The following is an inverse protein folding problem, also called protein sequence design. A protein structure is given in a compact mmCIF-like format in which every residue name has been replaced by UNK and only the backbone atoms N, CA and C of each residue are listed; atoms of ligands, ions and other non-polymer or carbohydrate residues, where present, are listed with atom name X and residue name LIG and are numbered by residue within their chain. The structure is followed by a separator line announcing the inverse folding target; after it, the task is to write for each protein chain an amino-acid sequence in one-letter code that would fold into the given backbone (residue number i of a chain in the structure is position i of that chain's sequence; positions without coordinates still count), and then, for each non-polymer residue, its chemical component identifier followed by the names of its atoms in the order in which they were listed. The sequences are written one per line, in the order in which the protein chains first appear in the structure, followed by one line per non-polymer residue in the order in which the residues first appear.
data_IF_809880866084
#
_entry.id   IF_809880866084
#
_cell.length_a   1.000
_cell.length_b   1.000
_cell.length_c   1.000
_cell.angle_alpha   90.00
_cell.angle_beta   90.00
_cell.angle_gamma   90.00
#
_symmetry.space_group_name_H-M   'P 1'
#
loop_
_entity.id
_entity.type
_entity.pdbx_description
1 polymer ?
#
# COMPACT_ATOMS: atom_id res chain seq x y z
N UNK A 1 -22.22 16.37 21.07
CA UNK A 1 -21.15 17.21 20.57
C UNK A 1 -20.38 16.34 19.92
N UNK A 2 -19.50 17.20 18.78
CA UNK A 2 -17.99 16.34 18.07
C UNK A 2 -16.97 16.60 18.99
N UNK A 3 -16.27 15.08 19.27
CA UNK A 3 -14.69 15.45 20.40
C UNK A 3 -14.31 16.56 19.34
N UNK A 4 -13.66 17.42 20.19
CA UNK A 4 -12.42 18.18 19.72
C UNK A 4 -11.34 17.31 18.78
N UNK A 5 -11.03 17.60 17.39
CA UNK A 5 -9.74 16.70 16.68
C UNK A 5 -8.56 17.07 17.17
N UNK A 6 -8.24 16.28 18.28
CA UNK A 6 -6.61 15.79 19.49
C UNK A 6 -5.38 15.82 18.62
N UNK A 7 -5.58 15.30 17.37
CA UNK A 7 -4.42 15.37 16.34
C UNK A 7 -4.67 14.94 15.34
N UNK A 8 -3.69 16.11 14.16
CA UNK A 8 -3.94 15.62 12.70
C UNK A 8 -2.86 15.05 12.54
N UNK A 9 -2.85 13.82 11.24
CA UNK A 9 -2.13 13.38 10.59
C UNK A 9 -1.88 13.50 9.20
N UNK A 10 -1.22 14.65 8.65
CA UNK A 10 -0.67 15.09 7.34
C UNK A 10 -0.26 13.76 6.54
N UNK A 11 -0.50 13.56 5.15
CA UNK A 11 -0.64 12.24 4.37
C UNK A 11 0.29 12.49 3.08
N UNK A 12 0.92 12.01 2.72
CA UNK A 12 1.12 11.99 1.26
C UNK A 12 1.25 10.30 0.82
N UNK A 13 0.16 10.39 -0.42
CA UNK A 13 -0.40 8.99 -1.06
C UNK A 13 0.88 9.12 -2.35
N UNK A 14 1.69 8.12 -2.35
CA UNK A 14 2.37 7.66 -3.38
C UNK A 14 1.29 6.62 -4.11
N UNK A 15 0.89 6.57 -5.79
CA UNK A 15 0.40 5.97 -6.55
C UNK A 15 -1.38 6.23 -6.68
N UNK A 16 -1.82 7.14 -7.19
CA UNK A 16 -3.31 7.31 -7.17
C UNK A 16 -3.96 6.22 -8.50
N UNK A 17 -3.87 4.91 -7.98
CA UNK A 17 -4.08 4.04 -8.66
C UNK A 17 -5.43 3.30 -8.37
N UNK A 18 -6.13 2.03 -8.47
CA UNK A 18 -7.29 1.87 -8.44
C UNK A 18 -6.80 1.69 -6.54
N UNK A 19 -6.14 1.22 -5.53
CA UNK A 19 -6.11 0.97 -4.42
C UNK A 19 -5.92 2.81 -3.52
N UNK A 20 -4.82 3.28 -4.45
CA UNK A 20 -5.09 4.43 -3.97
C UNK A 20 -6.07 5.63 -4.34
N UNK A 21 -7.15 5.83 -5.11
CA UNK A 21 -8.25 6.44 -5.39
C UNK A 21 -9.29 6.01 -4.24
N UNK A 22 -9.52 4.34 -4.04
CA UNK A 22 -10.38 3.80 -2.65
C UNK A 22 -10.18 4.94 -1.66
N UNK A 23 -8.79 4.60 -1.32
CA UNK A 23 -7.97 5.57 0.17
C UNK A 23 -8.79 6.70 0.12
N UNK A 24 -8.45 7.47 -0.95
CA UNK A 24 -8.71 8.64 -1.11
C UNK A 24 -10.59 8.89 -0.78
N UNK A 25 -10.89 8.20 -1.22
CA UNK A 25 -12.40 8.64 -1.21
C UNK A 25 -12.72 7.58 0.29
N UNK A 26 -12.24 6.91 0.45
CA UNK A 26 -12.84 6.71 1.94
C UNK A 26 -12.21 7.82 2.77
N UNK A 27 -11.16 8.63 3.25
CA UNK A 27 -10.48 9.42 4.30
C UNK A 27 -11.69 10.56 3.68
N UNK A 28 -11.89 10.90 2.89
CA UNK A 28 -13.33 11.81 2.61
C UNK A 28 -14.60 11.61 3.20
N UNK A 29 -15.22 10.10 2.46
CA UNK A 29 -16.42 9.55 2.93
C UNK A 29 -16.24 9.27 4.55
N UNK A 30 -15.36 8.72 5.33
CA UNK A 30 -14.72 8.34 6.59
C UNK A 30 -14.65 9.84 7.60
N UNK A 31 -14.47 11.21 7.22
CA UNK A 31 -14.22 12.88 7.96
C UNK A 31 -15.51 12.42 9.31
N UNK A 32 -16.35 12.39 9.65
CA UNK A 32 -16.99 11.81 10.45
C UNK A 32 -16.26 11.24 11.45
N UNK A 33 -16.32 10.17 11.07
CA UNK A 33 -15.41 8.73 11.98
C UNK A 33 -14.18 9.19 12.51
N UNK A 34 -13.60 9.60 11.45
CA UNK A 34 -11.78 10.52 12.12
C UNK A 34 -12.07 10.79 13.23
N UNK A 35 -13.40 12.21 13.33
CA UNK A 35 -13.80 13.23 14.02
C UNK A 35 -14.24 12.71 15.88
N UNK A 36 -14.78 11.69 15.29
CA UNK A 36 -14.76 11.04 16.71
C UNK A 36 -13.94 10.51 17.39
N UNK A 37 -13.24 9.54 16.63
CA UNK A 37 -11.85 9.29 17.36
C UNK A 37 -10.78 10.52 17.45
N UNK A 38 -11.12 11.69 17.64
CA UNK A 38 -10.39 12.71 17.83
C UNK A 38 -9.21 13.38 16.74
N UNK A 39 -9.13 12.48 15.38
CA UNK A 39 -8.39 12.40 14.43
C UNK A 39 -8.88 12.99 13.09
N UNK A 40 -7.65 13.90 12.37
CA UNK A 40 -8.08 14.41 11.35
C UNK A 40 -6.70 14.32 10.08
N UNK A 41 -7.25 13.31 9.91
CA UNK A 41 -6.20 12.84 8.06
C UNK A 41 -6.64 13.35 7.32
N UNK A 42 -4.88 14.44 7.21
CA UNK A 42 -5.12 15.93 6.60
C UNK A 42 -3.95 15.35 5.16
N UNK A 43 -4.67 15.16 3.70
CA UNK A 43 -4.01 14.59 2.95
C UNK A 43 -3.23 16.11 2.57
N UNK A 44 -1.91 16.01 2.27
CA UNK A 44 -1.07 16.76 2.27
C UNK A 44 -0.31 17.08 0.44
N UNK A 45 -0.40 15.75 -0.32
CA UNK A 45 0.24 15.56 -1.05
C UNK A 45 -0.25 13.98 -1.83
N UNK A 46 -0.64 14.02 -3.16
CA UNK A 46 -0.62 12.65 -3.79
C UNK A 46 0.34 12.48 -5.09
N UNK A 47 0.74 11.86 -5.15
CA UNK A 47 2.02 11.00 -6.27
C UNK A 47 0.88 10.55 -7.62
N UNK A 48 1.30 10.75 -9.09
CA UNK A 48 1.15 9.13 -9.94
C UNK A 48 2.97 8.86 -10.55
N UNK A 49 2.56 8.13 -11.81
CA UNK A 49 4.12 7.86 -11.84
C UNK A 49 4.46 8.92 -12.55
N UNK A 50 3.83 10.35 -12.97
CA UNK A 50 4.52 11.28 -13.56
C UNK A 50 5.08 12.60 -12.71
N UNK A 51 4.12 13.06 -11.81
CA UNK A 51 4.06 14.25 -11.15
C UNK A 51 3.22 13.77 -9.62
N UNK A 52 3.89 15.06 -8.73
CA UNK A 52 3.54 15.10 -7.38
C UNK A 52 2.71 16.27 -7.21
N UNK A 53 1.06 16.45 -6.78
CA UNK A 53 0.25 17.56 -6.64
C UNK A 53 0.64 17.74 -4.96
N UNK A 54 1.02 18.36 -4.35
CA UNK A 54 1.56 19.21 -3.12
C UNK A 54 0.14 20.25 -2.42
N UNK A 55 -0.31 20.22 -1.40
CA UNK A 55 -0.37 21.67 -1.00
C UNK A 55 0.70 22.95 -0.74
N UNK A 56 0.11 23.75 -0.90
CA UNK A 56 1.24 25.15 -0.67
C UNK A 56 1.93 25.29 0.89
N UNK A 57 1.15 24.99 1.63
CA UNK A 57 1.13 24.76 3.23
C UNK A 57 0.86 23.89 3.95
N UNK A 58 2.15 22.74 3.82
CA UNK A 58 1.93 21.34 4.61
C UNK A 58 1.63 21.30 5.85
N UNK A 59 1.91 22.51 6.55
CA UNK A 59 2.02 22.71 7.84
C UNK A 59 -0.17 23.24 8.20
N UNK A 60 -0.61 23.67 7.91
CA UNK A 60 -1.64 24.12 8.31
C UNK A 60 -2.60 23.88 7.15
N UNK A 61 -2.04 23.49 6.42
CA UNK A 61 -3.38 23.29 4.92
C UNK A 61 -3.00 22.10 4.15
N UNK A 62 -4.35 21.02 3.77
CA UNK A 62 -4.42 20.22 2.52
C UNK A 62 -4.98 20.54 1.50
N UNK A 63 -4.55 19.14 0.58
CA UNK A 63 -5.54 19.09 -0.54
C UNK A 63 -7.29 19.34 -0.23
N UNK A 64 -8.04 19.78 -0.56
CA UNK A 64 -9.82 20.02 0.04
C UNK A 64 -10.61 18.98 -0.38
N UNK A 65 -11.49 18.32 -0.03
CA UNK A 65 -11.97 17.11 -0.40
C UNK A 65 -12.77 17.47 -1.45
N UNK A 66 -13.21 18.12 -2.12
CA UNK A 66 -13.26 18.78 -3.46
C UNK A 66 -12.44 18.01 -4.59
N UNK A 67 -11.05 18.54 -4.37
CA UNK A 67 -10.26 18.53 -5.12
C UNK A 67 -9.68 16.75 -5.22
N UNK A 68 -9.79 16.27 -4.07
CA UNK A 68 -9.60 15.04 -3.98
C UNK A 68 -10.53 14.10 -4.26
N UNK A 69 -11.94 14.85 -4.84
CA UNK A 69 -12.97 13.85 -5.18
C UNK A 69 -12.19 14.39 -6.66
N UNK A 70 -12.32 15.42 -7.42
CA UNK A 70 -11.87 15.64 -8.95
C UNK A 70 -10.87 14.78 -8.99
N UNK A 71 -9.91 14.84 -8.80
CA UNK A 71 -8.91 13.79 -8.54
C UNK A 71 -8.69 12.31 -8.90
N UNK A 72 -9.67 11.62 -7.73
CA UNK A 72 -9.73 10.78 -7.76
C UNK A 72 -11.06 10.17 -9.20
N UNK A 73 -11.75 11.26 -10.08
CA UNK A 73 -12.59 11.00 -10.83
C UNK A 73 -11.56 11.25 -12.63
N UNK A 74 -10.42 12.16 -12.44
CA UNK A 74 -9.64 12.24 -13.19
C UNK A 74 -8.71 11.24 -13.45
N UNK A 75 -8.17 10.59 -12.41
CA UNK A 75 -7.64 9.34 -12.46
C UNK A 75 -8.06 8.14 -12.73
N UNK A 76 -9.72 8.26 -12.61
CA UNK A 76 -10.43 6.98 -13.36
C UNK A 76 -10.60 7.06 -14.72
N UNK A 77 -10.72 8.73 -15.61
CA UNK A 77 -10.95 8.59 -16.70
C UNK A 77 -9.88 8.42 -17.51
N UNK A 78 -8.15 8.02 -17.10
CA UNK A 78 -7.59 7.90 -17.69
C UNK A 78 -6.33 9.07 -17.88
N UNK A 79 -6.81 10.65 -17.03
CA UNK A 79 -6.20 11.87 -17.11
C UNK A 79 -5.26 11.64 -16.14
N UNK A 80 -4.00 12.46 -16.55
CA UNK A 80 -2.55 12.61 -15.45
C UNK A 80 -2.99 13.71 -14.08
N UNK A 81 -2.38 13.53 -13.09
CA UNK A 81 -2.65 14.86 -12.58
C UNK A 81 -2.32 16.37 -12.94
N UNK A 82 -1.73 16.38 -14.09
CA UNK A 82 -1.05 17.86 -14.83
C UNK A 82 -2.34 18.34 -15.08
N UNK A 83 -3.42 17.40 -14.91
CA UNK A 83 -4.88 18.28 -15.90
C UNK A 83 -5.54 19.07 -14.56
N UNK A 84 -5.28 18.70 -13.31
CA UNK A 84 -6.05 19.11 -12.48
C UNK A 84 -5.33 20.63 -12.07
N UNK A 85 -4.09 21.38 -12.79
CA UNK A 85 -3.86 22.43 -12.58
C UNK A 85 -4.53 23.90 -12.61
N UNK A 86 -4.44 24.47 -11.27
CA UNK A 86 -5.21 25.77 -11.69
C UNK A 86 -6.16 25.87 -10.58
N UNK A 87 -6.65 24.72 -9.91
CA UNK A 87 -8.09 24.29 -8.72
C UNK A 87 -7.57 24.48 -7.57
N UNK A 88 -7.87 25.07 -6.31
CA UNK A 88 -7.05 25.18 -4.86
C UNK A 88 -5.80 25.51 -4.94
N UNK A 89 -5.89 25.25 -3.54
CA UNK A 89 -4.17 25.97 -3.12
C UNK A 89 -3.34 24.58 -3.24
N UNK A 90 -2.95 24.51 -4.30
CA UNK A 90 -2.00 23.57 -4.27
C UNK A 90 -0.73 23.25 -5.91
N UNK A 91 0.14 22.76 -5.88
CA UNK A 91 1.52 22.79 -6.55
C UNK A 91 2.12 21.47 -7.48
N UNK A 92 2.00 21.89 -8.51
CA UNK A 92 2.02 20.14 -9.28
C UNK A 92 3.58 20.27 -9.61
N UNK A 93 4.64 19.16 -9.19
CA UNK A 93 5.85 18.73 -9.34
C UNK A 93 5.84 17.77 -10.35
N UNK A 94 6.75 18.08 -11.39
CA UNK A 94 7.12 16.78 -12.39
C UNK A 94 8.25 15.44 -11.36
N UNK A 95 8.26 14.63 -12.25
CA UNK A 95 9.59 13.95 -11.97
C UNK A 95 10.69 14.98 -12.48
N UNK A 96 11.95 14.54 -11.95
CA UNK A 96 12.64 14.11 -10.13
C UNK A 96 12.10 15.31 -9.58
N UNK A 97 11.58 16.02 -9.40
CA UNK A 97 11.22 17.39 -8.63
C UNK A 97 10.31 16.95 -7.42
N UNK A 98 9.36 16.16 -7.67
CA UNK A 98 8.30 15.29 -7.14
C UNK A 98 9.06 14.79 -6.15
N UNK A 99 10.30 14.09 -6.66
CA UNK A 99 10.69 13.66 -5.02
C UNK A 99 11.17 14.12 -4.24
N UNK A 100 11.90 15.52 -4.48
CA UNK A 100 12.48 16.20 -3.49
C UNK A 100 11.52 16.88 -2.60
N UNK A 101 10.79 17.35 -3.53
CA UNK A 101 8.95 18.00 -2.52
C UNK A 101 8.83 16.90 -1.50
N UNK A 102 8.44 15.67 -1.66
CA UNK A 102 8.04 14.95 -1.00
C UNK A 102 9.43 14.86 0.25
N UNK A 103 10.64 14.26 0.66
CA UNK A 103 11.66 14.95 1.64
C UNK A 103 11.42 15.72 2.20
N UNK A 104 11.31 17.20 1.63
CA UNK A 104 11.09 18.35 2.13
C UNK A 104 9.76 18.51 3.22
N UNK A 105 8.76 17.82 2.51
CA UNK A 105 7.67 17.36 3.44
C UNK A 105 7.84 16.32 4.98
N UNK A 106 8.73 15.83 4.26
CA UNK A 106 9.39 14.45 5.50
C UNK A 106 9.98 15.26 6.70
N UNK A 107 11.06 15.91 5.89
CA UNK A 107 11.85 16.47 6.66
C UNK A 107 11.27 17.84 8.12
N UNK A 108 10.41 18.53 7.26
CA UNK A 108 9.61 19.45 7.69
C UNK A 108 8.52 18.61 8.73
N UNK A 109 7.66 17.74 8.35
CA UNK A 109 6.49 17.46 9.40
C UNK A 109 7.22 15.70 10.26
N UNK A 110 7.94 15.03 9.60
CA UNK A 110 8.53 13.64 10.11
C UNK A 110 8.26 13.47 11.58
N UNK A 111 9.39 14.75 12.19
CA UNK A 111 9.62 14.48 13.93
C UNK A 111 8.16 15.09 14.34
N UNK A 112 8.28 16.17 13.74
CA UNK A 112 6.64 17.19 14.94
C UNK A 112 5.44 16.83 14.60
N UNK A 113 4.66 16.64 13.35
CA UNK A 113 3.21 15.66 13.55
C UNK A 113 3.35 14.55 13.00
N UNK A 114 4.32 13.73 12.14
CA UNK A 114 4.20 12.54 12.07
C UNK A 114 3.61 12.04 10.98
N UNK A 115 4.54 12.96 9.92
CA UNK A 115 3.68 12.25 8.49
C UNK A 115 3.77 11.24 7.66
N UNK A 116 2.67 10.45 7.45
CA UNK A 116 2.87 9.20 6.98
C UNK A 116 2.96 9.62 5.69
N UNK A 117 3.83 8.47 4.73
CA UNK A 117 3.65 8.53 3.31
C UNK A 117 3.16 7.20 3.25
N UNK A 118 1.79 7.12 2.49
CA UNK A 118 1.22 5.66 2.09
C UNK A 118 1.91 5.47 0.61
N UNK A 119 2.29 4.28 0.22
CA UNK A 119 2.92 3.52 -1.09
C UNK A 119 1.73 2.73 -1.33
N UNK A 120 1.27 3.04 -2.11
CA UNK A 120 -0.31 2.40 -3.21
C UNK A 120 0.76 2.63 -4.36
N UNK A 121 1.50 2.60 -4.65
CA UNK A 121 2.48 2.22 -6.01
C UNK A 121 2.81 0.67 -6.43
N UNK A 122 3.25 0.18 -7.71
CA UNK A 122 3.22 -1.33 -7.63
C UNK A 122 4.83 -1.32 -8.08
N UNK A 123 5.52 -0.08 -8.11
CA UNK A 123 7.03 0.35 -7.83
C UNK A 123 8.11 -0.14 -7.46
N UNK A 124 9.39 -0.41 -7.63
CA UNK A 124 10.53 -0.59 -6.76
C UNK A 124 11.09 1.20 -6.55
N UNK A 125 10.75 1.66 -7.61
CA UNK A 125 11.00 3.05 -7.49
C UNK A 125 11.14 4.19 -6.02
N UNK A 126 10.09 3.26 -5.79
CA UNK A 126 9.39 4.35 -4.16
C UNK A 126 10.72 3.93 -2.84
N UNK A 127 11.59 2.58 -3.19
CA UNK A 127 12.01 2.20 -2.12
C UNK A 127 12.57 3.48 -1.35
N UNK A 128 13.94 3.81 -2.19
CA UNK A 128 14.90 4.57 -1.83
C UNK A 128 13.94 5.80 -1.17
N UNK A 129 13.10 6.27 -1.82
CA UNK A 129 12.26 7.28 -0.84
C UNK A 129 11.78 6.98 0.30
N UNK A 130 11.23 5.71 0.37
CA UNK A 130 10.63 5.46 1.71
C UNK A 130 11.65 4.89 2.92
N UNK A 131 12.68 4.60 2.68
CA UNK A 131 13.89 4.73 3.34
C UNK A 131 14.41 6.02 4.24
N UNK A 132 14.88 7.06 3.16
CA UNK A 132 14.74 8.65 3.35
C UNK A 132 13.82 8.89 4.42
N UNK A 133 12.20 8.64 4.04
CA UNK A 133 11.19 9.18 4.74
C UNK A 133 10.97 8.76 6.55
N UNK A 134 11.57 7.65 6.32
CA UNK A 134 12.10 6.62 7.78
C UNK A 134 12.82 7.33 8.40
N UNK A 135 14.56 7.60 7.82
CA UNK A 135 15.23 8.74 8.15
C UNK A 135 15.11 10.09 9.13
N UNK A 136 14.13 10.58 8.32
CA UNK A 136 13.18 11.79 8.81
C UNK A 136 12.29 11.47 9.73
N UNK A 137 11.82 10.09 10.16
CA UNK A 137 11.17 10.15 11.56
C UNK A 137 9.70 9.68 10.86
N UNK A 138 9.21 9.36 9.36
CA UNK A 138 8.11 9.55 9.09
C UNK A 138 7.02 7.95 9.72
N UNK A 139 6.30 7.93 9.31
CA UNK A 139 5.34 6.56 9.52
C UNK A 139 4.95 6.43 8.16
N UNK A 140 5.20 4.81 7.70
CA UNK A 140 5.24 4.59 6.60
C UNK A 140 3.87 3.88 6.31
N UNK A 141 2.94 3.56 5.31
CA UNK A 141 1.83 2.70 5.42
C UNK A 141 1.80 1.96 4.05
N UNK A 142 1.85 0.81 3.53
CA UNK A 142 2.41 -0.12 2.84
C UNK A 142 0.90 -0.95 2.25
N UNK A 143 0.37 -0.54 0.91
CA UNK A 143 0.29 -1.19 0.12
C UNK A 143 0.84 -2.29 -1.14
N UNK A 144 1.75 -1.21 -1.28
CA UNK A 144 2.82 -1.80 -2.42
C UNK A 144 3.51 -2.84 -1.53
N UNK A 145 3.86 -4.16 -1.85
CA UNK A 145 4.45 -5.63 -1.41
C UNK A 145 5.96 -5.49 -1.96
N UNK A 146 6.02 -4.23 -2.84
CA UNK A 146 7.62 -4.79 -3.73
C UNK A 146 8.85 -4.09 -2.63
N UNK A 147 8.73 -3.53 -1.75
CA UNK A 147 9.71 -2.56 -0.76
C UNK A 147 10.15 -3.77 0.44
N UNK A 148 9.34 -4.82 0.45
CA UNK A 148 8.93 -5.73 1.61
C UNK A 148 9.87 -6.53 1.00
N UNK A 149 9.84 -7.28 -0.53
CA UNK A 149 10.25 -8.32 -1.32
C UNK A 149 11.48 -8.19 -1.57
N UNK A 150 11.81 -7.10 -1.76
CA UNK A 150 13.57 -6.56 -2.57
C UNK A 150 14.46 -7.23 -1.98
N UNK A 151 15.56 -6.31 -1.75
CA UNK A 151 16.49 -6.63 -1.26
C UNK A 151 16.31 -6.64 0.92
N UNK A 152 16.96 -7.63 1.48
CA UNK A 152 17.01 -7.91 2.75
C UNK A 152 17.11 -6.55 3.43
N UNK A 153 18.31 -5.79 3.49
CA UNK A 153 18.59 -4.68 3.89
C UNK A 153 17.04 -3.58 3.71
N UNK A 154 16.66 -3.51 2.39
CA UNK A 154 15.63 -2.25 2.21
C UNK A 154 14.40 -3.07 3.03
N UNK A 155 14.02 -4.39 3.14
CA UNK A 155 13.04 -4.80 4.23
C UNK A 155 13.63 -4.21 5.54
N UNK A 156 14.88 -4.88 6.21
CA UNK A 156 15.49 -4.06 7.75
C UNK A 156 15.50 -2.47 7.96
N UNK A 157 15.49 -2.08 6.98
CA UNK A 157 15.57 -0.61 6.94
C UNK A 157 13.83 -0.10 7.31
N UNK A 158 13.35 -0.50 6.47
CA UNK A 158 11.48 0.06 6.63
C UNK A 158 11.27 -0.81 8.06
N UNK A 159 11.29 -1.87 8.47
CA UNK A 159 10.83 -2.50 9.04
C UNK A 159 11.65 -2.22 10.89
N UNK A 160 12.78 -1.57 10.99
CA UNK A 160 13.55 -0.99 11.81
C UNK A 160 12.68 -0.45 12.52
N UNK A 161 11.68 0.89 12.55
CA UNK A 161 10.94 0.97 13.97
C UNK A 161 9.74 0.24 13.57
N UNK A 162 9.11 -0.89 13.85
CA UNK A 162 7.50 -1.43 13.79
C UNK A 162 6.44 -0.72 14.34
N UNK A 163 6.77 0.18 15.14
CA UNK A 163 5.80 1.41 15.49
C UNK A 163 5.10 2.02 14.18
N UNK A 164 6.02 2.53 13.75
CA UNK A 164 6.07 3.28 12.49
C UNK A 164 5.95 2.86 11.39
N UNK A 165 5.67 1.84 10.87
CA UNK A 165 5.36 0.95 9.80
C UNK A 165 3.85 0.08 10.23
N UNK A 166 3.27 0.09 8.94
CA UNK A 166 1.82 -0.72 8.66
C UNK A 166 2.37 -1.18 7.61
N UNK A 167 1.80 -2.18 6.92
CA UNK A 167 1.66 -2.93 5.45
C UNK A 167 0.84 -4.15 5.38
N UNK A 168 -0.65 -4.34 6.58
CA UNK A 168 -1.56 -4.64 6.37
C UNK A 168 -2.05 -5.63 5.21
N UNK A 169 -1.93 -4.60 4.36
CA UNK A 169 -3.10 -4.91 2.93
C UNK A 169 -2.11 -5.29 1.70
N UNK A 170 -0.63 -5.64 2.43
CA UNK A 170 0.03 -6.63 1.03
C UNK A 170 0.31 -8.02 1.06
N UNK A 171 -0.64 -8.46 2.60
CA UNK A 171 -1.24 -10.07 2.45
C UNK A 171 -2.25 -9.84 3.11
N UNK A 172 -3.32 -10.68 2.34
CA UNK A 172 -4.64 -10.86 3.06
C UNK A 172 -5.38 -9.68 2.32
N UNK A 173 -5.32 -8.94 1.69
CA UNK A 173 -5.59 -7.76 1.75
C UNK A 173 -6.51 -6.92 2.88
N UNK A 174 -7.72 -7.64 2.82
CA UNK A 174 -8.76 -6.56 3.78
C UNK A 174 -8.44 -7.58 5.16
N UNK A 175 -8.25 -8.87 4.88
CA UNK A 175 -8.18 -9.76 6.13
C UNK A 175 -6.81 -8.98 7.08
N UNK A 176 -6.68 -9.11 8.60
CA UNK A 176 -5.81 -8.73 9.57
C UNK A 176 -4.93 -9.56 9.45
N UNK A 177 -4.28 -10.20 8.51
CA UNK A 177 -3.05 -11.24 8.66
C UNK A 177 -1.94 -11.22 10.02
N UNK A 178 -1.42 -9.64 8.75
CA UNK A 178 -0.03 -9.22 9.64
C UNK A 178 -0.47 -8.98 10.76
N UNK A 179 -1.22 -8.24 11.39
CA UNK A 179 -1.71 -7.94 12.81
C UNK A 179 -1.75 -9.14 13.93
N UNK A 180 -2.82 -10.46 13.02
CA UNK A 180 -2.12 -11.59 13.61
C UNK A 180 -1.45 -12.01 14.03
N UNK A 181 -0.67 -12.41 13.25
CA UNK A 181 1.05 -13.19 12.78
C UNK A 181 1.91 -11.87 14.11
N UNK A 182 1.83 -10.99 14.22
CA UNK A 182 2.39 -9.66 14.87
C UNK A 182 2.10 -9.96 16.48
N UNK A 183 0.44 -10.10 16.58
CA UNK A 183 0.31 -10.71 17.90
C UNK A 183 0.71 -11.81 18.74
N UNK A 184 0.44 -13.13 17.88
CA UNK A 184 1.17 -14.24 17.85
C UNK A 184 2.58 -14.27 18.72
N UNK A 185 3.79 -13.96 17.57
CA UNK A 185 5.17 -13.36 18.09
C UNK A 185 5.01 -12.62 19.59
N UNK A 186 4.12 -11.29 19.59
CA UNK A 186 4.60 -10.63 20.68
C UNK A 186 3.99 -11.48 21.88
N UNK A 187 3.07 -12.28 21.95
CA UNK A 187 2.58 -13.65 22.89
C UNK A 187 3.84 -14.11 23.15
N UNK A 188 4.51 -14.29 22.58
CA UNK A 188 5.90 -15.63 22.48
C UNK A 188 5.72 -16.87 21.69
N UNK A 189 3.91 -16.72 21.48
CA UNK A 189 3.64 -18.58 20.70
C UNK A 189 4.87 -18.62 19.96
N UNK A 190 5.16 -19.96 19.84
CA UNK A 190 6.24 -20.17 18.78
C UNK A 190 4.99 -20.23 17.19
N UNK A 191 5.13 -19.76 16.40
CA UNK A 191 4.65 -20.11 15.11
C UNK A 191 5.50 -21.53 14.54
N UNK A 192 4.71 -22.86 14.52
CA UNK A 192 5.41 -23.82 13.31
C UNK A 192 5.23 -23.99 11.87
N UNK A 193 4.12 -23.22 11.44
CA UNK A 193 3.73 -23.21 10.11
C UNK A 193 2.48 -22.22 9.87
N UNK A 194 2.89 -21.64 8.46
CA UNK A 194 1.52 -20.61 8.30
C UNK A 194 0.86 -21.78 6.55
N UNK A 195 -0.09 -21.77 6.80
CA UNK A 195 -0.83 -22.15 5.43
C UNK A 195 -2.03 -21.57 5.06
N UNK A 196 -2.43 -21.02 3.75
CA UNK A 196 -3.35 -20.63 3.60
C UNK A 196 -3.41 -20.02 1.77
N UNK A 197 -4.41 -19.75 1.39
CA UNK A 197 -5.06 -19.43 0.15
C UNK A 197 -4.34 -17.66 -0.32
N UNK A 198 -3.46 -17.57 -0.56
CA UNK A 198 -2.97 -16.05 -0.24
C UNK A 198 -3.25 -15.43 -1.82
N UNK A 199 -4.24 -15.68 -3.07
CA UNK A 199 -4.17 -15.16 -3.94
C UNK A 199 -5.81 -15.68 -4.60
N UNK A 200 -6.94 -14.78 -4.62
CA UNK A 200 -8.33 -14.56 -5.09
C UNK A 200 -8.71 -15.08 -6.78
N UNK A 201 -7.91 -15.02 -7.35
CA UNK A 201 -7.62 -14.93 -9.01
C UNK A 201 -7.27 -16.57 -9.02
N UNK A 202 -6.28 -17.17 -8.62
CA UNK A 202 -5.87 -18.56 -8.44
C UNK A 202 -7.27 -19.18 -7.41
N UNK A 203 -7.65 -18.97 -6.13
CA UNK A 203 -8.41 -19.33 -5.99
C UNK A 203 -9.62 -19.72 -6.49
N UNK A 204 -10.18 -18.79 -7.18
CA UNK A 204 -11.79 -18.77 -8.34
C UNK A 204 -11.16 -20.09 -9.31
N UNK A 205 -9.93 -19.38 -9.78
CA UNK A 205 -9.50 -20.50 -11.24
C UNK A 205 -9.76 -22.02 -10.70
N UNK A 206 -8.81 -22.07 -9.30
CA UNK A 206 -8.93 -23.93 -8.92
C UNK A 206 -10.30 -24.32 -8.78
N UNK A 207 -11.31 -23.69 -7.47
CA UNK A 207 -12.84 -23.97 -8.10
C UNK A 207 -13.34 -24.34 -8.74
N UNK A 208 -13.28 -23.32 -10.22
CA UNK A 208 -13.96 -23.37 -11.84
C UNK A 208 -13.10 -24.90 -11.94
N UNK A 209 -12.16 -25.06 -11.75
CA UNK A 209 -11.61 -26.19 -12.68
C UNK A 209 -11.97 -27.85 -11.73
N UNK A 210 -11.87 -27.83 -10.11
CA UNK A 210 -12.56 -28.43 -9.62
C UNK A 210 -14.07 -29.15 -10.24
N UNK A 211 -14.56 -27.81 -10.22
CA UNK A 211 -15.74 -28.01 -10.89
C UNK A 211 -15.73 -28.57 -12.25
N UNK A 212 -14.86 -29.44 -12.76
CA UNK A 212 -14.84 -30.06 -14.30
C UNK A 212 -14.28 -28.88 -15.29
N UNK A 213 -14.71 -27.82 -14.89
CA UNK A 213 -14.47 -27.04 -16.47
C UNK A 213 -13.28 -26.97 -17.01
N UNK A 214 -13.14 -26.17 -18.36
CA UNK A 214 -11.64 -26.31 -19.50
C UNK A 214 -11.27 -24.60 -18.67
N UNK A 215 -9.52 -24.88 -18.41
CA UNK A 215 -8.63 -24.03 -17.90
C UNK A 215 -9.01 -22.94 -18.57
N UNK A 216 -8.72 -23.06 -20.17
CA UNK A 216 -8.88 -22.19 -21.09
C UNK A 216 -10.38 -21.31 -20.99
N UNK A 217 -11.58 -22.37 -20.75
CA UNK A 217 -12.85 -21.14 -20.66
C UNK A 217 -12.57 -20.28 -19.19
N UNK A 218 -12.50 -20.98 -17.98
CA UNK A 218 -12.51 -20.87 -16.83
C UNK A 218 -11.55 -18.85 -16.71
N UNK A 219 -10.35 -19.38 -17.57
CA UNK A 219 -9.10 -18.20 -17.44
C UNK A 219 -9.80 -16.74 -18.37
N UNK A 220 -10.75 -17.08 -19.28
CA UNK A 220 -11.50 -16.33 -20.10
C UNK A 220 -12.55 -15.51 -19.25
N UNK A 221 -13.30 -16.23 -18.07
CA UNK A 221 -14.41 -15.84 -18.12
C UNK A 221 -13.84 -15.18 -16.93
N UNK A 222 -12.74 -15.68 -15.92
CA UNK A 222 -11.46 -14.58 -14.94
C UNK A 222 -11.81 -13.60 -15.54
N UNK A 223 -10.90 -13.55 -16.44
CA UNK A 223 -10.78 -11.95 -17.28
C UNK A 223 -11.96 -10.59 -17.53
N UNK A 224 -13.32 -11.73 -18.16
CA UNK A 224 -14.40 -10.71 -18.48
C UNK A 224 -14.79 -10.48 -16.93
N UNK A 225 -14.86 -11.11 -16.27
CA UNK A 225 -15.08 -10.51 -14.87
C UNK A 225 -14.14 -9.54 -14.01
N UNK A 226 -13.28 -9.87 -14.52
CA UNK A 226 -12.13 -8.44 -14.26
C UNK A 226 -11.10 -8.66 -12.57
N UNK A 227 -11.35 -11.08 -13.01
CA UNK A 227 -10.30 -11.19 -11.65
C UNK A 227 -8.75 -11.61 -11.67
N UNK A 228 -8.80 -10.73 -13.33
CA UNK A 228 -7.53 -11.21 -13.94
C UNK A 228 -7.07 -9.61 -14.22
N UNK A 229 -5.76 -9.21 -14.15
CA UNK A 229 -4.92 -8.37 -14.98
C UNK A 229 -4.74 -8.64 -16.14
N UNK A 230 -4.68 -7.54 -17.45
CA UNK A 230 -4.95 -7.37 -18.45
C UNK A 230 -4.12 -8.68 -19.13
N UNK A 231 -2.70 -9.41 -19.08
CA UNK A 231 -2.39 -10.51 -19.04
C UNK A 231 -2.60 -11.25 -17.89
N UNK A 232 -3.28 -12.30 -18.12
CA UNK A 232 -3.80 -13.12 -16.80
C UNK A 232 -2.36 -13.89 -16.45
N UNK A 233 -0.91 -13.96 -16.94
CA UNK A 233 -0.30 -14.62 -16.32
C UNK A 233 0.65 -14.31 -15.61
N UNK A 234 0.02 -12.68 -15.04
CA UNK A 234 0.40 -12.48 -14.01
C UNK A 234 -0.19 -12.74 -12.77
N UNK A 235 -1.00 -13.38 -12.59
CA UNK A 235 -2.06 -13.27 -11.44
C UNK A 235 -1.71 -15.15 -11.38
N UNK A 236 -1.70 -16.34 -12.34
CA UNK A 236 -1.36 -17.40 -12.65
C UNK A 236 -0.30 -17.83 -12.51
N UNK A 237 0.69 -16.81 -12.64
CA UNK A 237 2.11 -17.57 -12.32
C UNK A 237 2.58 -17.40 -10.86
N UNK A 238 1.72 -16.71 -9.78
CA UNK A 238 2.36 -17.39 -8.57
C UNK A 238 2.93 -16.54 -7.88
N UNK A 239 3.71 -15.45 -8.91
CA UNK A 239 4.66 -14.29 -8.03
C UNK A 239 3.89 -13.53 -7.38
N UNK A 240 2.43 -13.30 -7.33
CA UNK A 240 2.24 -12.37 -6.05
C UNK A 240 1.85 -13.15 -4.73
N UNK A 241 1.41 -14.11 -4.91
CA UNK A 241 1.28 -15.75 -3.67
C UNK A 241 3.16 -15.77 -3.22
N UNK A 242 3.81 -15.88 -3.92
CA UNK A 242 5.29 -15.83 -3.69
C UNK A 242 5.62 -14.80 -2.41
N UNK A 243 5.24 -13.67 -3.44
CA UNK A 243 5.41 -11.94 -2.69
C UNK A 243 4.96 -12.40 -1.03
N UNK A 244 3.88 -12.34 -1.09
CA UNK A 244 3.05 -12.46 0.26
C UNK A 244 3.83 -13.27 1.36
N UNK A 245 3.96 -14.82 0.62
CA UNK A 245 4.83 -15.60 1.07
C UNK A 245 6.18 -15.16 2.07
N UNK A 246 7.24 -14.70 1.16
CA UNK A 246 8.21 -13.67 1.65
C UNK A 246 7.69 -12.77 2.60
N UNK A 247 6.88 -11.85 2.50
CA UNK A 247 6.66 -10.61 3.85
C UNK A 247 6.25 -11.54 5.35
N UNK A 248 5.55 -12.86 4.90
CA UNK A 248 5.24 -13.42 6.36
C UNK A 248 6.21 -14.16 6.59
N UNK A 249 7.27 -14.83 5.71
CA UNK A 249 8.79 -15.18 6.18
C UNK A 249 9.69 -14.74 7.00
N UNK A 250 9.47 -13.34 5.93
CA UNK A 250 10.61 -12.37 7.11
C UNK A 250 9.65 -11.71 8.21
N UNK A 251 8.68 -11.56 7.96
CA UNK A 251 7.74 -11.12 9.64
C UNK A 251 8.48 -11.82 10.67
N UNK A 252 8.19 -13.13 10.84
CA UNK A 252 8.78 -14.60 11.23
C UNK A 252 10.13 -14.60 12.04
N UNK A 253 10.89 -13.50 11.39
CA UNK A 253 12.35 -13.44 11.53
C UNK A 253 13.20 -13.80 10.08
N UNK A 254 12.80 -14.97 9.35
CA UNK A 254 13.76 -15.16 8.21
C UNK A 254 14.57 -14.79 7.46
N UNK A 255 15.33 -14.56 7.20
CA UNK A 255 16.90 -14.24 6.15
C UNK A 255 16.16 -14.84 4.79
N UNK A 256 15.69 -14.57 4.04
CA UNK A 256 15.80 -15.34 2.97
C UNK A 256 14.71 -14.14 1.61
N UNK A 257 15.10 -14.71 0.64
CA UNK A 257 15.07 -13.87 -0.91
C UNK A 257 13.67 -14.63 -1.41
N UNK A 258 13.53 -14.00 -2.58
CA UNK A 258 12.25 -14.88 -3.34
C UNK A 258 13.10 -15.91 -3.94
N UNK A 259 14.19 -15.80 -4.02
CA UNK A 259 14.94 -17.66 -4.90
C UNK A 259 14.15 -18.75 -3.83
N UNK A 260 14.67 -18.19 -2.61
CA UNK A 260 14.31 -19.01 -1.55
C UNK A 260 12.58 -19.82 -1.38
N UNK A 261 11.66 -19.22 -2.11
CA UNK A 261 10.50 -19.70 -2.03
C UNK A 261 10.17 -20.27 -3.38
N UNK A 262 9.53 -21.60 -2.82
CA UNK A 262 9.09 -22.36 -3.33
C UNK A 262 7.63 -22.59 -3.93
N UNK A 263 7.63 -22.14 -4.92
CA UNK A 263 5.76 -21.94 -5.30
C UNK A 263 5.08 -22.89 -6.02
N UNK A 264 4.39 -23.52 -5.33
CA UNK A 264 3.44 -24.40 -6.01
C UNK A 264 2.15 -24.02 -5.86
N UNK A 265 1.47 -24.11 -7.24
CA UNK A 265 0.16 -23.16 -7.65
C UNK A 265 -0.41 -23.10 -6.88
N UNK A 266 -1.09 -23.70 -5.55
CA UNK A 266 -1.79 -24.30 -4.79
C UNK A 266 -1.70 -23.87 -3.51
N UNK A 267 -1.19 -24.28 -2.56
CA UNK A 267 -0.46 -23.77 -1.35
C UNK A 267 0.73 -23.76 -1.42
N UNK A 268 0.91 -22.51 -0.38
CA UNK A 268 2.09 -21.64 -0.08
C UNK A 268 2.36 -22.53 1.45
N UNK A 269 3.40 -23.44 1.82
CA UNK A 269 3.95 -23.70 2.90
C UNK A 269 4.77 -23.02 3.84
N UNK A 270 5.04 -21.76 5.09
CA UNK A 270 5.80 -21.21 5.32
C UNK A 270 6.47 -22.52 6.43
N UNK A 271 7.51 -22.81 6.45
CA UNK A 271 8.05 -23.76 7.47
C UNK A 271 8.87 -23.01 8.45
N UNK A 272 8.90 -22.85 9.87
CA UNK A 272 9.86 -22.20 10.63
C UNK A 272 10.46 -22.71 11.32
N UNK A 273 12.00 -23.56 10.70
CA UNK A 273 12.85 -24.26 11.85
C UNK A 273 13.03 -23.23 12.91
#
# INVERSE_FOLDING_TARGET
MPTPVKSVLPVVLLGCGGVGRYLLRHIVSCRPLHANQGVAIRVVGVADSSSLLVAEDVHSTGLDDALLTQLCAAKSAGSPLSSLLGRGHCQLFKNPEARGKVIDAATTLGRTTGLVLVDCSATYDTVSLLKDAVDHGCCVVLANKKPLTGAYEDFQKLVSNFRRIRFESTVGAGLPVIASVTRIIASGDPITRIVGSLSGTLGYVMSELEDGKKFSEVVKTAKSLGYTEPDPRDDLGGMDVARKALILARLLGQQISMESINVCLLRVYILVN
#
